data_IF_561619557030
#
_entry.id   IF_561619557030
#
_cell.length_a   1.000
_cell.length_b   1.000
_cell.length_c   1.000
_cell.angle_alpha   90.00
_cell.angle_beta   90.00
_cell.angle_gamma   90.00
#
_symmetry.space_group_name_H-M   'P 1'
#
loop_
_entity.id
_entity.type
_entity.pdbx_description
1 polymer ?
#
# COMPACT_ATOMS: atom_id res chain seq x y z
N UNK A 1 -27.32 -14.72 8.83
CA UNK A 1 -27.33 -13.29 9.02
C UNK A 1 -27.77 -12.01 9.69
N UNK A 2 -29.32 -11.90 8.97
CA UNK A 2 -29.79 -11.09 9.92
C UNK A 2 -30.13 -10.83 11.36
N UNK A 3 -29.96 -11.71 11.94
CA UNK A 3 -29.93 -12.14 13.40
C UNK A 3 -28.73 -11.47 14.09
N UNK A 4 -27.38 -11.99 13.62
CA UNK A 4 -26.07 -11.59 13.25
C UNK A 4 -25.74 -10.66 13.54
N UNK A 5 -26.04 -9.31 12.42
CA UNK A 5 -26.34 -8.14 12.29
C UNK A 5 -27.16 -6.98 13.19
N UNK A 6 -28.54 -7.93 13.27
CA UNK A 6 -28.95 -7.20 14.21
C UNK A 6 -28.81 -7.04 15.96
N UNK A 7 -28.34 -8.56 15.99
CA UNK A 7 -27.61 -8.11 17.18
C UNK A 7 -26.37 -7.91 17.76
N UNK A 8 -25.59 -7.69 16.79
CA UNK A 8 -24.10 -6.83 17.01
C UNK A 8 -24.50 -5.27 16.87
N UNK A 9 -25.36 -4.82 16.00
CA UNK A 9 -25.61 -3.55 16.41
C UNK A 9 -26.85 -2.92 17.45
N UNK A 10 -27.85 -3.95 17.77
CA UNK A 10 -28.44 -3.57 19.32
C UNK A 10 -27.58 -3.39 20.65
N UNK A 11 -26.24 -4.18 20.50
CA UNK A 11 -25.46 -3.81 21.52
C UNK A 11 -24.60 -2.38 21.49
N UNK A 12 -24.86 -1.88 20.47
CA UNK A 12 -24.32 -0.93 20.64
C UNK A 12 -25.43 0.40 21.06
N UNK A 13 -26.42 -0.04 21.07
CA UNK A 13 -28.15 0.79 21.07
C UNK A 13 -28.71 0.17 22.64
N UNK A 14 -28.31 -0.50 23.19
CA UNK A 14 -28.86 -0.88 24.34
C UNK A 14 -28.95 0.56 25.57
N UNK A 15 -30.42 -0.02 26.34
CA UNK A 15 -29.45 1.53 27.43
C UNK A 15 -28.86 1.61 28.04
N UNK A 16 -28.28 2.57 29.04
CA UNK A 16 -26.87 2.14 29.61
C UNK A 16 -26.84 1.43 30.72
N UNK A 17 -28.21 1.45 31.36
CA UNK A 17 -28.08 0.23 32.32
C UNK A 17 -27.87 -1.22 31.92
N UNK A 18 -28.58 -1.33 30.46
CA UNK A 18 -28.00 -2.87 30.20
C UNK A 18 -26.46 -3.08 30.16
N UNK A 19 -26.11 -1.93 29.46
CA UNK A 19 -24.65 -1.86 28.95
C UNK A 19 -23.85 -2.26 29.65
N UNK A 20 -23.92 -1.51 30.82
CA UNK A 20 -23.49 -1.49 32.35
C UNK A 20 -23.50 -3.07 33.28
N UNK A 21 -24.56 -3.32 32.85
CA UNK A 21 -24.63 -5.12 33.70
C UNK A 21 -23.99 -6.21 33.03
N UNK A 22 -24.01 -6.00 31.29
CA UNK A 22 -23.49 -6.92 30.85
C UNK A 22 -22.26 -6.54 30.21
N UNK A 23 -21.78 -5.53 30.32
CA UNK A 23 -20.42 -5.22 30.12
C UNK A 23 -19.47 -5.89 29.35
N UNK A 24 -19.23 -6.89 30.37
CA UNK A 24 -18.07 -7.76 29.53
C UNK A 24 -18.40 -8.81 28.46
N UNK A 25 -19.38 -9.65 28.97
CA UNK A 25 -20.49 -10.32 28.09
C UNK A 25 -20.62 -9.47 26.94
N UNK A 26 -21.03 -8.75 26.41
CA UNK A 26 -21.03 -8.02 25.12
C UNK A 26 -19.81 -7.47 24.50
N UNK A 27 -19.12 -7.55 25.33
CA UNK A 27 -17.49 -7.17 24.65
C UNK A 27 -16.78 -8.16 24.39
N UNK A 28 -16.93 -9.41 25.19
CA UNK A 28 -16.60 -11.04 25.00
C UNK A 28 -17.26 -11.07 23.62
N UNK A 29 -18.49 -10.81 23.42
CA UNK A 29 -19.01 -10.90 21.70
C UNK A 29 -18.57 -10.18 20.61
N UNK A 30 -18.87 -8.86 20.86
CA UNK A 30 -18.60 -8.07 19.86
C UNK A 30 -16.89 -8.12 19.41
N UNK A 31 -15.90 -7.81 20.42
CA UNK A 31 -14.39 -8.15 20.27
C UNK A 31 -13.95 -9.34 18.69
N UNK A 32 -14.24 -10.63 19.02
CA UNK A 32 -14.44 -11.92 17.85
C UNK A 32 -15.00 -11.35 16.77
N UNK A 33 -16.15 -11.06 17.05
CA UNK A 33 -16.55 -10.70 15.83
C UNK A 33 -16.55 -9.80 14.82
N UNK A 34 -15.32 -9.02 15.04
CA UNK A 34 -14.51 -7.90 14.23
C UNK A 34 -13.68 -8.67 13.05
N UNK A 35 -13.11 -9.37 13.41
CA UNK A 35 -12.51 -10.26 13.07
C UNK A 35 -12.59 -10.59 11.69
N UNK A 36 -11.91 -11.15 10.40
CA UNK A 36 -12.36 -11.74 9.17
C UNK A 36 -12.73 -12.78 8.96
N UNK A 37 -13.85 -13.43 8.91
CA UNK A 37 -13.98 -14.77 9.21
C UNK A 37 -13.15 -15.91 7.89
N UNK A 38 -12.54 -17.06 8.49
CA UNK A 38 -11.71 -17.90 7.73
C UNK A 38 -12.56 -18.52 6.94
N UNK A 39 -13.94 -19.01 7.48
CA UNK A 39 -14.84 -19.65 5.98
C UNK A 39 -15.72 -18.41 5.36
N UNK A 40 -15.08 -18.44 4.07
CA UNK A 40 -15.87 -17.70 2.96
C UNK A 40 -17.03 -17.50 2.83
N UNK A 41 -18.72 -18.77 3.27
CA UNK A 41 -19.51 -19.25 3.31
C UNK A 41 -20.23 -18.05 4.34
N UNK A 42 -19.18 -18.16 5.56
CA UNK A 42 -19.91 -17.63 6.66
C UNK A 42 -19.52 -15.55 7.06
N UNK A 43 -18.66 -15.28 5.91
CA UNK A 43 -18.26 -13.61 5.94
C UNK A 43 -19.14 -13.12 6.03
N UNK A 44 -19.31 -12.04 6.71
CA UNK A 44 -20.52 -11.19 6.69
C UNK A 44 -20.26 -9.71 7.24
N UNK A 45 -19.63 -8.92 5.88
CA UNK A 45 -18.93 -7.55 6.52
C UNK A 45 -19.74 -7.03 7.15
N UNK A 46 -21.28 -6.90 7.23
CA UNK A 46 -21.93 -5.92 7.64
C UNK A 46 -22.30 -6.08 9.57
N UNK A 47 -22.03 -7.78 9.54
CA UNK A 47 -21.98 -7.59 10.67
C UNK A 47 -20.89 -7.49 11.56
N UNK A 48 -19.73 -6.97 10.93
CA UNK A 48 -18.53 -6.87 11.23
C UNK A 48 -18.48 -5.20 11.68
N UNK A 49 -19.03 -4.69 10.26
CA UNK A 49 -19.36 -3.38 10.86
C UNK A 49 -20.07 -2.90 12.13
N UNK A 50 -21.14 -3.53 11.80
CA UNK A 50 -22.03 -3.00 13.06
C UNK A 50 -21.32 -3.28 14.18
N UNK A 51 -20.47 -4.50 14.55
CA UNK A 51 -19.61 -4.90 16.03
C UNK A 51 -18.85 -3.99 16.64
N UNK A 52 -18.27 -3.04 14.85
CA UNK A 52 -17.37 -2.18 15.37
C UNK A 52 -17.58 -0.67 16.20
N UNK A 53 -18.48 -0.27 15.13
CA UNK A 53 -19.27 0.63 15.62
C UNK A 53 -20.01 0.59 16.82
N UNK A 54 -20.46 -1.09 17.48
CA UNK A 54 -20.63 -0.44 18.64
C UNK A 54 -19.79 -0.87 20.25
N UNK A 55 -18.43 -1.21 20.10
CA UNK A 55 -17.75 -1.38 21.04
C UNK A 55 -17.53 -0.06 21.39
N UNK A 56 -17.23 1.48 20.55
CA UNK A 56 -16.95 2.47 21.65
C UNK A 56 -18.46 2.86 22.33
N UNK A 57 -19.47 2.71 22.13
CA UNK A 57 -20.88 2.90 22.63
C UNK A 57 -20.81 1.98 23.89
N UNK A 58 -20.52 1.13 23.91
CA UNK A 58 -20.08 0.38 25.22
C UNK A 58 -19.36 0.57 26.13
N UNK A 59 -18.14 1.22 25.76
CA UNK A 59 -17.02 1.83 26.52
C UNK A 59 -17.20 3.12 27.02
N UNK A 60 -18.25 3.38 26.52
CA UNK A 60 -18.57 5.15 26.71
C UNK A 60 -19.39 5.43 28.30
N UNK A 61 -20.04 4.20 28.41
CA UNK A 61 -20.75 3.62 29.51
C UNK A 61 -20.57 3.06 30.84
N UNK A 62 -19.23 2.61 30.56
CA UNK A 62 -18.64 1.89 31.92
C UNK A 62 -17.93 3.00 32.61
N UNK A 63 -17.57 2.16 33.81
CA UNK A 63 -16.65 3.05 34.61
C UNK A 63 -14.98 3.33 34.07
N UNK A 64 -14.68 4.76 34.55
CA UNK A 64 -13.36 4.92 33.66
C UNK A 64 -12.07 3.43 33.67
N UNK A 65 -12.23 3.10 34.60
CA UNK A 65 -10.76 2.17 35.02
C UNK A 65 -10.82 0.81 34.27
N UNK A 66 -12.31 0.54 34.03
CA UNK A 66 -12.71 -0.70 33.66
C UNK A 66 -13.26 -0.31 32.06
N UNK A 67 -13.66 0.53 31.49
CA UNK A 67 -13.07 1.06 30.08
C UNK A 67 -11.69 0.69 29.62
N UNK A 68 -10.31 1.44 30.43
CA UNK A 68 -9.11 1.36 30.15
C UNK A 68 -8.43 -0.30 29.84
N UNK A 69 -9.11 -0.96 31.16
CA UNK A 69 -8.66 -2.21 30.85
C UNK A 69 -8.79 -2.83 29.63
N UNK A 70 -10.29 -2.56 29.14
CA UNK A 70 -10.63 -2.94 27.65
C UNK A 70 -9.92 -2.71 26.60
N UNK A 71 -9.30 -1.47 26.77
CA UNK A 71 -8.92 -0.67 25.22
C UNK A 71 -7.85 -1.55 24.69
N UNK A 72 -7.00 -2.29 25.21
CA UNK A 72 -6.23 -3.10 24.30
C UNK A 72 -7.00 -4.01 23.94
N UNK A 73 -7.77 -4.60 24.28
CA UNK A 73 -8.50 -5.68 23.36
C UNK A 73 -9.12 -5.02 22.24
N UNK A 74 -9.67 -3.98 22.79
CA UNK A 74 -10.86 -3.00 21.63
C UNK A 74 -9.51 -2.79 20.38
N UNK A 75 -8.54 -2.29 20.80
CA UNK A 75 -7.76 -1.72 19.77
C UNK A 75 -6.87 -2.99 18.83
N UNK A 76 -6.65 -3.94 19.60
CA UNK A 76 -6.37 -4.89 18.87
C UNK A 76 -7.41 -5.55 17.39
N UNK A 77 -9.22 -5.69 17.92
CA UNK A 77 -10.02 -5.88 16.93
C UNK A 77 -9.73 -4.30 16.16
N UNK A 78 -10.09 -3.49 16.48
CA UNK A 78 -9.80 -2.34 15.44
C UNK A 78 -8.16 -2.05 14.45
N UNK A 79 -6.92 -2.60 14.79
CA UNK A 79 -6.26 -3.08 13.95
C UNK A 79 -6.30 -4.17 13.10
N UNK A 80 -7.59 -4.98 13.50
CA UNK A 80 -7.40 -6.06 12.75
C UNK A 80 -8.83 -5.47 11.43
N UNK A 81 -9.59 -4.76 11.65
CA UNK A 81 -10.50 -4.09 11.05
C UNK A 81 -9.77 -3.12 9.92
N UNK A 82 -8.86 -2.33 10.29
CA UNK A 82 -8.21 -1.44 9.56
C UNK A 82 -7.15 -1.70 8.33
N UNK A 83 -6.77 -3.50 8.55
CA UNK A 83 -6.31 -4.40 8.11
C UNK A 83 -7.37 -4.73 6.75
N UNK A 84 -8.62 -5.00 7.14
CA UNK A 84 -9.07 -5.75 6.00
C UNK A 84 -9.60 -5.19 4.87
N UNK A 85 -8.89 -5.90 4.15
CA UNK A 85 -9.16 -5.97 2.58
C UNK A 85 -10.07 -7.10 1.99
N UNK A 86 -10.84 -7.47 2.49
CA UNK A 86 -11.30 -8.27 2.47
C UNK A 86 -12.73 -7.52 0.94
N UNK A 87 -12.51 -8.33 -0.34
CA UNK A 87 -13.30 -8.11 -1.37
C UNK A 87 -14.55 -9.08 -1.63
N UNK A 88 -15.74 -8.74 -2.18
CA UNK A 88 -16.84 -9.63 -2.65
C UNK A 88 -17.10 -9.57 -4.32
N UNK A 89 -18.17 -9.69 -4.66
CA UNK A 89 -18.56 -9.26 -6.23
C UNK A 89 -19.27 -7.51 -6.20
N UNK A 90 -19.26 -6.97 -4.80
CA UNK A 90 -19.32 -5.15 -4.57
C UNK A 90 -17.88 -4.91 -4.99
N UNK A 91 -17.07 -5.34 -4.75
CA UNK A 91 -15.52 -4.61 -4.65
C UNK A 91 -14.90 -4.71 -3.11
N UNK A 92 -14.02 -3.99 -2.98
CA UNK A 92 -13.49 -3.90 -1.86
C UNK A 92 -14.27 -3.34 -0.59
N UNK A 93 -14.90 -4.50 0.13
CA UNK A 93 -16.06 -4.41 1.46
C UNK A 93 -15.47 -4.17 2.64
N UNK A 94 -14.20 -4.36 2.69
CA UNK A 94 -13.41 -4.35 4.01
C UNK A 94 -13.37 -3.00 4.08
N UNK A 95 -13.11 -1.96 3.44
CA UNK A 95 -13.58 -0.83 3.13
C UNK A 95 -14.33 -0.06 4.08
N UNK A 96 -15.82 -0.98 4.24
CA UNK A 96 -16.54 -0.59 5.74
C UNK A 96 -16.09 -0.48 6.94
N UNK A 97 -15.47 -1.95 6.96
CA UNK A 97 -14.68 -1.73 8.22
C UNK A 97 -13.50 -1.27 8.48
N UNK A 98 -12.77 -0.48 7.88
CA UNK A 98 -11.55 0.50 7.63
C UNK A 98 -11.99 1.78 8.30
N UNK A 99 -13.78 2.11 7.48
CA UNK A 99 -14.07 3.18 7.85
C UNK A 99 -14.66 3.56 9.40
N UNK A 100 -15.17 2.36 9.82
CA UNK A 100 -15.66 2.13 11.14
C UNK A 100 -15.19 2.39 12.02
N UNK A 101 -13.79 1.52 11.34
CA UNK A 101 -12.45 1.31 13.03
C UNK A 101 -12.21 2.85 12.85
N UNK A 102 -11.81 3.76 11.82
CA UNK A 102 -11.49 4.87 12.18
C UNK A 102 -11.85 6.10 13.17
N UNK A 103 -13.63 6.05 12.57
CA UNK A 103 -14.58 6.42 13.53
C UNK A 103 -14.61 5.94 15.23
N UNK A 104 -14.86 4.60 14.81
CA UNK A 104 -14.97 3.81 16.48
C UNK A 104 -13.14 4.65 17.00
N UNK A 105 -12.18 4.71 16.88
CA UNK A 105 -10.99 5.14 16.99
C UNK A 105 -11.02 6.42 17.22
N UNK A 106 -11.59 7.33 16.65
CA UNK A 106 -11.54 8.95 16.86
C UNK A 106 -12.69 8.93 18.15
N UNK A 107 -13.60 8.64 18.19
CA UNK A 107 -14.43 8.35 19.54
C UNK A 107 -13.91 8.08 20.72
N UNK A 108 -13.60 6.64 20.68
CA UNK A 108 -12.68 6.65 21.55
C UNK A 108 -11.54 6.98 22.45
N UNK A 109 -10.63 8.04 21.51
CA UNK A 109 -9.68 9.16 21.85
C UNK A 109 -10.60 10.00 22.24
N UNK A 110 -11.96 10.23 22.41
CA UNK A 110 -12.21 11.44 22.67
C UNK A 110 -13.08 11.11 24.16
N UNK A 111 -13.54 10.00 24.43
CA UNK A 111 -14.34 9.55 25.53
C UNK A 111 -13.44 9.05 26.31
N UNK A 112 -12.45 8.15 26.21
CA UNK A 112 -11.23 7.94 26.94
C UNK A 112 -9.70 8.24 26.08
N UNK A 113 -9.31 9.75 26.55
CA UNK A 113 -8.20 10.02 25.78
C UNK A 113 -7.09 9.35 26.65
N UNK A 114 -6.10 9.47 25.31
CA UNK A 114 -4.58 8.50 25.20
C UNK A 114 -3.84 8.92 26.43
N UNK A 115 -3.60 10.55 26.83
CA UNK A 115 -2.74 10.72 28.10
C UNK A 115 -3.06 9.96 29.36
N UNK A 116 -4.49 8.96 29.50
CA UNK A 116 -4.97 7.87 30.56
C UNK A 116 -4.15 6.83 30.14
N UNK A 117 -3.94 6.17 29.28
CA UNK A 117 -3.35 4.53 28.37
C UNK A 117 -2.31 4.30 29.48
N UNK A 118 -2.09 3.43 29.25
CA UNK A 118 -1.10 2.20 30.04
C UNK A 118 -0.06 2.50 28.52
N UNK A 119 1.19 2.15 28.65
CA UNK A 119 2.60 2.01 27.75
C UNK A 119 1.77 1.47 26.36
N UNK A 120 1.48 0.31 27.16
CA UNK A 120 0.99 -1.01 26.05
C UNK A 120 -0.01 -0.36 24.96
N UNK A 121 -1.33 0.09 25.74
CA UNK A 121 -2.62 0.64 24.95
C UNK A 121 -2.14 1.80 24.52
N UNK A 122 -1.51 2.55 24.48
CA UNK A 122 -0.73 3.86 23.69
C UNK A 122 -0.23 3.35 22.97
N UNK A 123 0.61 2.34 22.65
CA UNK A 123 1.46 1.76 21.66
C UNK A 123 0.27 1.82 20.55
N UNK A 124 -0.75 0.84 20.92
CA UNK A 124 -1.95 -0.08 19.82
C UNK A 124 -2.40 1.74 19.28
N UNK A 125 -2.94 2.58 20.60
CA UNK A 125 -3.35 3.88 19.92
C UNK A 125 -2.81 4.31 18.67
N UNK A 126 -1.42 4.49 19.08
CA UNK A 126 -0.31 5.25 17.87
C UNK A 126 -0.54 4.39 16.52
N UNK A 127 -0.75 3.01 16.56
CA UNK A 127 -0.61 2.10 15.27
C UNK A 127 -2.04 2.40 14.66
N UNK A 128 -3.12 2.32 15.47
CA UNK A 128 -4.41 3.02 14.64
C UNK A 128 -4.20 4.25 14.00
N UNK A 129 -3.37 5.25 14.75
CA UNK A 129 -3.04 6.63 14.49
C UNK A 129 -2.72 6.95 12.84
N UNK A 130 -1.52 5.85 12.56
CA UNK A 130 -0.67 5.60 11.75
C UNK A 130 -1.15 5.00 10.67
N UNK A 131 -2.32 4.03 11.17
CA UNK A 131 -3.45 3.48 10.00
C UNK A 131 -4.27 4.02 9.26
N UNK A 132 -4.82 5.34 10.38
CA UNK A 132 -6.04 6.29 10.24
C UNK A 132 -5.15 7.15 8.77
N UNK A 133 -3.60 7.56 9.28
CA UNK A 133 -3.10 8.49 7.95
C UNK A 133 -3.16 7.47 6.93
N UNK A 134 -2.49 5.83 6.39
CA UNK A 134 -3.25 5.39 5.39
C UNK A 134 -3.98 4.99 5.08
N UNK A 135 -5.28 5.10 5.49
CA UNK A 135 -6.55 4.93 5.13
C UNK A 135 -7.01 6.26 4.24
N UNK A 136 -6.65 7.64 4.81
CA UNK A 136 -6.97 8.53 4.48
C UNK A 136 -6.51 9.26 2.98
N UNK A 137 -5.58 8.66 2.52
CA UNK A 137 -4.75 8.38 0.80
C UNK A 137 -4.91 7.29 0.19
N UNK A 138 -6.01 6.06 0.54
CA UNK A 138 -6.42 4.84 -0.03
C UNK A 138 -7.16 5.08 -1.39
N UNK A 139 -7.63 4.18 -1.88
CA UNK A 139 -8.25 4.12 -3.58
C UNK A 139 -9.48 5.07 -3.33
N UNK A 140 -10.30 4.88 -2.01
CA UNK A 140 -12.44 4.82 -1.64
C UNK A 140 -12.08 6.60 -0.97
N UNK A 141 -12.30 7.59 -2.16
CA UNK A 141 -12.84 8.43 -2.11
C UNK A 141 -14.04 9.01 -0.72
N UNK A 142 -14.86 8.31 -0.68
CA UNK A 142 -15.69 8.91 1.08
C UNK A 142 -14.81 8.17 1.96
N UNK A 143 -14.39 7.27 2.00
CA UNK A 143 -13.15 6.16 3.13
C UNK A 143 -12.14 7.27 3.45
N UNK A 144 -11.60 7.77 2.08
CA UNK A 144 -10.64 8.83 2.10
C UNK A 144 -10.81 10.08 3.15
N UNK A 145 -12.00 10.71 2.80
CA UNK A 145 -12.80 11.61 3.23
C UNK A 145 -13.07 11.63 4.92
N UNK A 146 -13.63 10.26 5.30
CA UNK A 146 -13.64 10.13 6.65
C UNK A 146 -12.03 9.85 7.14
N UNK A 147 -11.76 9.18 6.85
CA UNK A 147 -10.06 9.17 7.67
C UNK A 147 -9.18 10.45 7.90
N UNK A 148 -9.39 11.30 6.92
CA UNK A 148 -9.05 12.36 6.95
C UNK A 148 -9.12 13.46 7.88
N UNK A 149 -10.54 13.67 7.99
CA UNK A 149 -11.13 14.58 9.11
C UNK A 149 -10.81 13.91 10.61
N UNK A 150 -11.27 12.45 10.76
CA UNK A 150 -10.49 11.67 11.93
C UNK A 150 -9.39 12.02 12.15
N UNK A 151 -8.07 12.00 11.26
CA UNK A 151 -6.86 12.04 11.48
C UNK A 151 -6.13 13.60 12.03
N UNK A 152 -7.10 14.50 10.93
CA UNK A 152 -6.76 15.90 11.09
C UNK A 152 -7.09 15.90 13.08
N UNK A 153 -8.60 15.88 13.09
CA UNK A 153 -9.08 15.94 14.67
C UNK A 153 -8.21 15.27 16.09
N UNK A 154 -8.09 13.84 15.69
CA UNK A 154 -6.92 13.21 16.24
C UNK A 154 -5.49 13.93 16.80
N UNK A 155 -4.87 14.52 15.56
CA UNK A 155 -3.85 15.36 15.45
C UNK A 155 -3.78 16.56 16.39
N UNK A 156 -4.60 17.07 15.67
CA UNK A 156 -4.82 18.70 16.33
C UNK A 156 -5.10 18.25 18.32
N UNK A 157 -6.07 17.28 18.75
CA UNK A 157 -6.02 17.69 20.01
C UNK A 157 -5.39 16.71 21.08
N UNK A 158 -4.72 15.64 19.64
CA UNK A 158 -3.59 14.29 20.85
C UNK A 158 -2.56 13.87 20.28
N UNK A 159 -2.14 14.82 19.28
CA UNK A 159 -1.06 14.97 18.60
C UNK A 159 0.00 14.52 19.19
N UNK A 160 0.48 14.86 20.91
CA UNK A 160 1.87 14.61 21.43
C UNK A 160 1.92 13.07 21.92
N UNK A 161 0.51 12.95 22.57
CA UNK A 161 0.58 11.30 23.14
C UNK A 161 0.68 10.75 21.78
N UNK A 162 -0.10 10.64 20.82
CA UNK A 162 -0.10 10.24 19.27
C UNK A 162 0.95 9.89 18.17
N UNK A 163 1.59 10.98 18.38
CA UNK A 163 2.89 11.15 17.88
C UNK A 163 2.97 11.74 16.22
N UNK A 164 1.36 12.65 16.50
CA UNK A 164 1.26 12.83 14.99
C UNK A 164 1.52 14.67 14.64
N UNK A 165 2.74 14.90 15.45
CA UNK A 165 3.25 16.49 15.21
C UNK A 165 3.11 16.62 13.98
N UNK A 166 4.44 15.76 13.24
CA UNK A 166 5.10 16.10 12.06
C UNK A 166 3.63 15.78 10.79
N UNK A 167 2.53 14.93 10.60
CA UNK A 167 1.80 15.00 9.74
C UNK A 167 0.55 16.09 10.25
N UNK A 168 0.26 16.62 11.51
CA UNK A 168 -0.45 17.13 11.65
C UNK A 168 -0.34 18.88 10.85
N UNK A 169 1.04 19.13 11.16
CA UNK A 169 1.81 20.47 10.26
C UNK A 169 1.81 20.18 9.03
N UNK A 170 1.73 19.05 8.19
CA UNK A 170 1.73 19.21 6.95
C UNK A 170 0.31 19.00 6.12
N UNK A 171 -1.06 18.43 7.12
CA UNK A 171 -2.41 18.37 6.49
C UNK A 171 -3.27 19.76 7.75
N UNK A 172 -2.83 20.35 8.43
CA UNK A 172 -3.79 21.37 9.14
C UNK A 172 -5.10 22.56 8.62
N UNK A 173 -4.17 22.78 7.22
CA UNK A 173 -4.65 23.30 6.34
C UNK A 173 -5.22 22.82 5.44
N UNK A 174 -5.73 21.48 5.38
CA UNK A 174 -6.57 20.39 4.42
C UNK A 174 -7.86 20.36 4.61
N UNK A 175 -8.91 20.69 3.47
CA UNK A 175 -9.85 20.83 3.70
C UNK A 175 -10.70 18.96 3.87
N UNK A 176 -11.52 19.02 4.42
CA UNK A 176 -11.98 17.18 3.78
C UNK A 176 -12.36 17.06 2.50
N UNK A 177 -12.81 18.02 1.53
CA UNK A 177 -12.97 17.88 0.31
C UNK A 177 -11.57 17.41 -0.32
N UNK A 178 -10.55 17.50 -0.03
CA UNK A 178 -9.37 17.31 -0.47
C UNK A 178 -8.49 16.20 -0.39
N UNK A 179 -9.43 15.84 0.84
CA UNK A 179 -8.89 14.28 0.96
C UNK A 179 -10.09 13.66 0.14
N UNK A 180 -10.99 13.68 0.16
CA UNK A 180 -12.03 12.89 -0.58
C UNK A 180 -12.12 13.12 -2.38
N UNK A 181 -10.94 14.09 -2.65
CA UNK A 181 -10.77 14.36 -4.19
C UNK A 181 -9.55 14.10 -4.39
N UNK A 182 -8.53 13.55 -2.78
CA UNK A 182 -7.45 12.53 -3.24
C UNK A 182 -6.06 14.00 -3.63
N UNK A 183 -6.56 15.03 -3.44
CA UNK A 183 -5.72 16.08 -3.10
C UNK A 183 -5.01 16.16 -1.89
N UNK A 184 -4.81 15.68 -0.76
CA UNK A 184 -4.14 15.89 0.12
C UNK A 184 -3.07 14.84 0.06
N UNK A 185 -2.91 14.00 -0.74
CA UNK A 185 -2.30 13.16 -0.98
C UNK A 185 -0.73 13.86 -0.69
N UNK A 186 -0.34 14.66 -1.58
CA UNK A 186 0.71 16.18 -1.66
C UNK A 186 0.94 16.46 -0.29
N UNK A 187 0.04 16.46 1.12
CA UNK A 187 0.45 17.11 2.33
C UNK A 187 0.80 16.02 2.98
N UNK A 188 0.13 14.94 2.63
CA UNK A 188 0.20 13.59 3.45
C UNK A 188 1.83 13.13 3.30
N UNK A 189 2.48 13.15 2.24
CA UNK A 189 3.71 12.40 1.77
C UNK A 189 4.60 13.26 2.25
N UNK A 190 4.43 14.63 2.87
CA UNK A 190 5.66 15.58 3.35
C UNK A 190 5.99 15.23 4.85
N UNK A 191 5.24 13.91 5.29
CA UNK A 191 5.05 13.60 6.36
C UNK A 191 6.08 12.20 6.63
N UNK A 192 6.55 11.99 5.24
CA UNK A 192 7.60 10.90 5.63
C UNK A 192 8.89 11.03 5.95
N UNK A 193 9.53 10.55 7.06
CA UNK A 193 10.68 10.64 7.60
C UNK A 193 11.50 9.69 8.43
N UNK A 194 12.57 9.24 8.18
CA UNK A 194 13.33 8.23 9.00
C UNK A 194 13.07 8.38 10.63
N UNK A 195 12.47 9.70 10.90
CA UNK A 195 12.48 9.66 12.54
C UNK A 195 11.25 9.01 13.48
N UNK A 196 10.13 8.62 12.07
CA UNK A 196 9.39 8.98 12.31
C UNK A 196 8.98 7.37 11.75
N UNK A 197 9.73 6.05 11.84
CA UNK A 197 9.80 4.63 10.64
C UNK A 197 7.96 3.94 10.87
N UNK A 198 7.41 4.40 11.82
CA UNK A 198 6.02 3.37 12.11
C UNK A 198 4.85 3.87 10.77
N UNK A 199 5.11 5.57 11.11
CA UNK A 199 4.44 6.54 10.34
C UNK A 199 4.06 6.54 8.82
N UNK A 200 5.67 6.52 8.53
CA UNK A 200 6.13 6.84 7.05
C UNK A 200 5.58 5.58 6.60
N UNK A 201 5.66 3.85 6.95
CA UNK A 201 5.52 3.22 6.41
C UNK A 201 4.18 2.53 6.19
N UNK A 202 3.39 3.48 6.89
CA UNK A 202 1.81 3.21 6.89
C UNK A 202 1.39 4.41 5.78
N UNK A 203 2.13 5.33 6.01
CA UNK A 203 1.93 6.60 4.29
C UNK A 203 2.21 5.71 3.15
N UNK A 204 3.33 4.92 3.28
CA UNK A 204 4.09 4.54 1.85
C UNK A 204 3.11 3.31 1.76
N UNK A 205 2.67 2.85 2.40
CA UNK A 205 1.69 1.49 1.98
C UNK A 205 0.35 1.61 1.46
N UNK A 206 -0.13 3.58 2.23
CA UNK A 206 -1.39 4.08 1.44
C UNK A 206 -0.94 4.38 -0.04
N UNK A 207 -0.02 4.89 -0.37
CA UNK A 207 0.35 5.44 -1.43
C UNK A 207 0.39 4.52 -2.82
N UNK A 208 1.19 3.46 -2.35
CA UNK A 208 1.30 1.88 -2.91
C UNK A 208 -0.02 1.61 -3.46
N UNK A 209 -0.96 1.45 -2.16
CA UNK A 209 -2.11 0.90 -2.33
C UNK A 209 -3.17 1.71 -4.03
N UNK A 210 -2.72 2.90 -3.15
CA UNK A 210 -3.78 3.99 -4.14
C UNK A 210 -2.76 4.01 -5.64
N UNK A 211 -1.97 3.88 -6.09
CA UNK A 211 -1.07 4.15 -7.01
C UNK A 211 -1.75 2.30 -7.93
N UNK A 212 -2.17 1.53 -7.42
CA UNK A 212 -2.24 0.09 -7.93
C UNK A 212 -3.70 0.42 -8.07
N UNK A 213 -4.56 1.43 -7.71
CA UNK A 213 -6.05 1.68 -8.25
C UNK A 213 -6.54 1.41 -9.36
N UNK A 214 -7.90 1.31 -9.45
CA UNK A 214 -8.48 1.78 -11.19
C UNK A 214 -8.67 3.05 -10.86
N UNK A 215 -8.68 3.73 -10.36
CA UNK A 215 -9.32 5.69 -10.97
C UNK A 215 -7.58 6.10 -11.63
N UNK A 216 -7.66 5.72 -12.73
CA UNK A 216 -6.76 7.16 -13.69
C UNK A 216 -5.93 8.18 -12.99
N UNK A 217 -7.02 9.05 -13.08
CA UNK A 217 -6.62 10.57 -12.19
C UNK A 217 -5.91 10.33 -10.42
N UNK A 218 -6.44 9.38 -9.50
CA UNK A 218 -6.08 9.34 -8.59
C UNK A 218 -4.80 8.67 -8.52
N UNK A 219 -4.44 7.68 -9.49
CA UNK A 219 -3.34 6.76 -9.45
C UNK A 219 -2.07 8.25 -10.25
N UNK A 220 -2.12 8.78 -10.92
CA UNK A 220 -1.47 9.83 -11.64
C UNK A 220 -0.89 11.19 -10.63
N UNK A 221 -1.70 11.42 -9.48
CA UNK A 221 -1.73 12.22 -8.75
C UNK A 221 -1.06 11.62 -7.46
N UNK A 222 -1.40 10.81 -7.23
CA UNK A 222 -0.21 9.89 -6.35
C UNK A 222 1.15 9.74 -6.34
N UNK A 223 1.14 9.44 -7.80
CA UNK A 223 2.34 8.92 -8.34
C UNK A 223 3.32 10.07 -8.64
N UNK A 224 2.53 10.70 -8.94
CA UNK A 224 3.56 12.71 -9.32
C UNK A 224 3.94 13.12 -7.79
N UNK A 225 3.04 13.04 -6.63
CA UNK A 225 2.70 13.76 -5.17
C UNK A 225 3.69 12.84 -4.61
N UNK A 226 4.42 11.60 -5.10
CA UNK A 226 5.62 10.52 -4.56
C UNK A 226 6.69 11.11 -5.09
N UNK A 227 6.93 11.36 -6.74
CA UNK A 227 7.92 11.12 -7.25
C UNK A 227 8.17 12.82 -6.74
N UNK A 228 7.65 14.03 -7.17
CA UNK A 228 7.62 15.31 -6.27
C UNK A 228 8.58 15.26 -5.04
N UNK A 229 7.66 14.74 -3.98
CA UNK A 229 8.07 14.54 -2.58
C UNK A 229 9.67 13.81 -2.74
N UNK A 230 9.61 12.77 -3.20
CA UNK A 230 11.61 12.19 -3.21
C UNK A 230 12.50 13.37 -3.76
N UNK A 231 11.73 13.91 -5.13
CA UNK A 231 12.59 14.58 -5.84
C UNK A 231 13.06 15.82 -4.97
N UNK A 232 12.48 16.29 -3.88
CA UNK A 232 12.41 17.82 -3.00
C UNK A 232 13.15 17.19 -1.62
N UNK A 233 13.07 15.84 -1.35
CA UNK A 233 13.45 15.69 0.37
C UNK A 233 15.07 15.59 -0.09
N UNK A 234 15.68 15.51 1.31
CA UNK A 234 17.42 14.49 0.94
C UNK A 234 16.97 13.56 0.69
N UNK A 235 18.62 12.74 0.51
CA UNK A 235 18.82 11.93 -0.05
C UNK A 235 18.80 11.04 0.78
N UNK A 236 19.09 11.29 2.33
CA UNK A 236 19.05 10.11 2.92
C UNK A 236 17.23 9.43 2.92
N UNK A 237 16.28 10.29 3.19
CA UNK A 237 14.23 10.30 3.02
C UNK A 237 14.66 9.83 1.63
N UNK A 238 15.37 10.20 0.91
CA UNK A 238 14.57 9.95 -0.60
C UNK A 238 14.69 7.90 -0.75
N UNK A 239 16.04 7.69 -0.29
CA UNK A 239 16.71 6.26 -0.03
C UNK A 239 15.82 6.01 1.03
N UNK A 240 15.63 5.89 2.19
CA UNK A 240 14.90 5.35 3.11
C UNK A 240 13.37 5.05 2.30
N UNK A 241 12.60 6.10 1.46
CA UNK A 241 11.28 6.11 1.35
C UNK A 241 11.83 5.03 0.26
N UNK A 242 12.23 4.54 -0.86
CA UNK A 242 12.46 3.93 -1.81
C UNK A 242 12.56 1.66 -1.29
N UNK A 243 13.60 2.13 0.33
CA UNK A 243 13.74 1.40 0.88
C UNK A 243 12.03 0.60 1.36
N UNK A 244 11.47 1.44 2.48
CA UNK A 244 10.19 0.65 2.66
C UNK A 244 9.26 0.72 1.65
N UNK A 245 9.40 0.82 0.44
CA UNK A 245 8.60 0.78 -0.40
C UNK A 245 9.24 -1.26 -1.15
N UNK A 246 10.15 -1.31 -0.82
CA UNK A 246 11.23 -2.27 -1.15
C UNK A 246 10.93 -3.75 -0.18
N UNK A 247 10.80 -3.34 1.09
CA UNK A 247 10.40 -4.30 2.26
C UNK A 247 8.78 -4.78 2.31
N UNK A 248 8.08 -3.57 1.71
CA UNK A 248 6.83 -3.64 1.38
C UNK A 248 6.60 -4.90 0.54
N UNK A 249 7.30 -4.72 -0.89
CA UNK A 249 7.09 -5.32 -1.96
C UNK A 249 7.31 -6.85 -1.34
N UNK A 250 8.63 -7.02 -0.93
CA UNK A 250 9.65 -8.15 -0.09
C UNK A 250 8.07 -9.62 0.58
N UNK A 251 7.87 -8.20 1.27
CA UNK A 251 6.62 -9.05 2.18
C UNK A 251 5.17 -9.17 1.39
N UNK A 252 5.12 -8.90 0.22
CA UNK A 252 3.80 -9.03 -0.58
C UNK A 252 4.21 -9.49 -1.91
N UNK A 253 5.39 -10.54 -2.17
CA UNK A 253 5.41 -10.52 -3.76
C UNK A 253 4.47 -12.17 -4.24
N UNK A 254 3.89 -12.65 -3.30
CA UNK A 254 2.56 -13.13 -3.59
C UNK A 254 1.03 -13.00 -3.78
N UNK A 255 0.90 -11.65 -3.41
CA UNK A 255 -0.36 -11.07 -3.02
C UNK A 255 -0.45 -9.90 -4.15
N UNK A 256 -0.98 -10.26 -5.16
CA UNK A 256 -1.09 -9.64 -6.17
C UNK A 256 -1.40 -8.08 -6.12
N UNK A 257 -2.22 -8.38 -4.91
CA UNK A 257 -3.02 -7.00 -4.54
C UNK A 257 -1.92 -5.90 -4.42
N UNK A 258 -0.78 -6.11 -3.86
CA UNK A 258 0.30 -5.36 -3.30
C UNK A 258 1.51 -5.23 -4.28
N UNK A 259 1.82 -6.55 -4.73
CA UNK A 259 2.94 -6.80 -5.31
C UNK A 259 2.66 -6.02 -7.01
N UNK A 260 1.88 -5.75 -7.73
CA UNK A 260 1.61 -5.40 -8.78
C UNK A 260 1.56 -3.94 -8.50
N UNK A 261 1.12 -2.76 -7.60
CA UNK A 261 1.20 -1.74 -6.89
C UNK A 261 2.78 -1.33 -6.75
N UNK A 262 3.38 -2.20 -6.00
CA UNK A 262 4.58 -1.88 -5.71
C UNK A 262 5.68 -2.10 -6.90
N UNK A 263 5.55 -2.79 -7.62
CA UNK A 263 6.09 -2.62 -9.40
C UNK A 263 5.64 -1.53 -9.78
N UNK A 264 4.64 -1.13 -10.06
CA UNK A 264 4.17 0.09 -10.50
C UNK A 264 4.54 1.27 -9.81
N UNK A 265 5.06 1.75 -8.44
CA UNK A 265 5.41 2.32 -7.75
C UNK A 265 7.08 2.82 -7.96
N UNK A 266 7.40 1.83 -7.76
CA UNK A 266 9.09 1.45 -8.36
C UNK A 266 9.60 2.09 -9.77
N UNK A 267 8.64 1.72 -10.25
CA UNK A 267 8.74 2.40 -12.33
C UNK A 267 8.25 3.67 -12.32
N UNK A 268 7.68 4.37 -11.72
CA UNK A 268 7.18 5.56 -11.30
C UNK A 268 8.56 6.43 -10.71
N UNK A 269 8.79 5.83 -9.62
CA UNK A 269 10.12 6.61 -8.75
C UNK A 269 11.52 6.19 -10.02
N UNK A 270 11.96 5.35 -9.96
CA UNK A 270 12.96 5.04 -10.67
C UNK A 270 12.97 5.80 -12.09
N UNK A 271 12.18 5.47 -12.64
CA UNK A 271 11.58 6.92 -14.02
C UNK A 271 12.21 8.21 -14.07
N UNK A 272 11.41 8.58 -12.73
CA UNK A 272 11.30 10.41 -12.39
C UNK A 272 12.06 10.66 -10.99
N UNK A 273 13.10 9.72 -10.68
CA UNK A 273 13.63 10.68 -9.48
C UNK A 273 15.16 10.05 -9.51
N UNK A 274 15.88 10.68 -9.15
CA UNK A 274 17.39 10.29 -8.67
C UNK A 274 17.80 8.83 -7.50
N UNK A 275 16.42 8.33 -7.21
CA UNK A 275 16.82 6.43 -6.80
C UNK A 275 17.66 5.35 -7.99
N UNK A 276 17.25 6.03 -9.64
CA UNK A 276 17.72 5.32 -10.37
C UNK A 276 19.59 5.11 -9.88
N UNK A 277 19.68 6.21 -9.39
CA UNK A 277 21.75 5.88 -9.59
C UNK A 277 21.88 5.45 -8.12
N UNK A 278 21.09 5.02 -7.35
CA UNK A 278 21.50 4.54 -6.29
C UNK A 278 21.78 2.86 -6.83
N UNK A 279 22.60 2.09 -7.03
CA UNK A 279 23.05 0.56 -6.94
C UNK A 279 22.29 0.24 -6.11
N UNK A 280 21.97 0.13 -4.91
CA UNK A 280 21.41 -0.98 -3.87
C UNK A 280 20.03 -0.81 -4.23
N UNK A 281 19.27 -0.11 -4.51
CA UNK A 281 17.90 0.20 -4.75
C UNK A 281 17.60 -0.70 -6.26
N UNK A 282 18.60 -0.65 -7.12
CA UNK A 282 18.73 -1.20 -8.50
C UNK A 282 18.51 -2.32 -8.62
N UNK A 283 19.68 -3.03 -7.76
CA UNK A 283 19.98 -4.69 -7.42
C UNK A 283 19.29 -5.35 -6.56
N UNK A 284 18.72 -4.52 -5.73
CA UNK A 284 17.35 -5.29 -5.10
C UNK A 284 15.72 -5.41 -5.71
N UNK A 285 15.77 -4.06 -6.54
CA UNK A 285 14.50 -4.17 -7.45
C UNK A 285 14.86 -5.07 -8.24
N UNK A 286 15.52 -5.67 -8.70
CA UNK A 286 16.35 -6.73 -9.85
C UNK A 286 15.69 -7.64 -9.20
N UNK A 287 16.62 -8.33 -7.87
CA UNK A 287 16.03 -9.35 -7.13
C UNK A 287 14.80 -9.64 -7.43
N UNK A 288 14.10 -8.59 -6.52
CA UNK A 288 12.69 -8.71 -5.91
C UNK A 288 11.78 -9.28 -7.48
N UNK A 289 12.33 -8.20 -8.79
CA UNK A 289 11.49 -8.84 -10.14
C UNK A 289 12.27 -10.31 -10.43
N UNK A 290 12.66 -11.02 -10.04
CA UNK A 290 12.93 -11.99 -10.32
C UNK A 290 12.12 -13.09 -9.85
N UNK A 291 12.51 -12.43 -8.50
CA UNK A 291 11.37 -13.28 -7.06
C UNK A 291 9.76 -13.13 -7.69
N UNK A 292 9.54 -11.89 -7.93
CA UNK A 292 7.92 -11.92 -8.22
C UNK A 292 7.78 -12.39 -9.30
N UNK A 293 8.14 -12.58 -10.39
CA UNK A 293 8.23 -12.96 -11.87
C UNK A 293 8.49 -14.40 -12.00
N UNK A 294 9.28 -15.66 -10.82
CA UNK A 294 9.14 -16.95 -11.17
C UNK A 294 7.96 -17.73 -10.33
N UNK A 295 7.77 -18.89 -11.35
CA UNK A 295 6.23 -19.49 -10.81
C UNK A 295 4.94 -18.60 -10.81
N UNK A 296 5.10 -17.44 -10.95
CA UNK A 296 3.72 -16.81 -11.25
C UNK A 296 2.96 -16.48 -12.61
N UNK A 297 1.73 -17.23 -13.18
CA UNK A 297 1.07 -17.15 -14.17
C UNK A 297 0.25 -15.53 -14.54
N UNK A 298 0.10 -15.00 -13.62
CA UNK A 298 -0.10 -13.18 -13.81
C UNK A 298 0.74 -12.63 -14.79
N UNK A 299 0.05 -12.40 -15.63
CA UNK A 299 0.05 -11.71 -16.95
C UNK A 299 0.59 -10.42 -16.66
N UNK A 300 -0.29 -9.73 -16.24
CA UNK A 300 -0.26 -7.78 -15.76
C UNK A 300 1.00 -7.96 -15.19
N UNK A 301 1.28 -8.77 -13.59
CA UNK A 301 2.27 -8.86 -12.84
C UNK A 301 3.11 -8.91 -13.79
N UNK A 302 3.61 -9.66 -14.91
CA UNK A 302 4.62 -10.37 -15.97
C UNK A 302 4.67 -9.23 -16.90
N UNK A 303 3.62 -8.45 -17.16
CA UNK A 303 3.90 -7.36 -17.94
C UNK A 303 4.47 -5.95 -17.23
N UNK A 304 4.20 -5.40 -16.14
CA UNK A 304 4.95 -4.54 -15.09
C UNK A 304 6.16 -4.73 -15.13
N UNK A 305 6.39 -6.13 -14.28
CA UNK A 305 7.71 -6.33 -14.60
C UNK A 305 8.75 -5.88 -15.41
N UNK A 306 8.58 -6.53 -16.78
CA UNK A 306 8.94 -5.93 -17.69
C UNK A 306 9.15 -5.14 -18.05
N UNK A 307 8.00 -4.56 -17.93
CA UNK A 307 8.25 -2.25 -18.04
C UNK A 307 9.33 -1.67 -17.02
N UNK A 308 9.08 -2.50 -16.09
CA UNK A 308 10.20 -1.54 -15.13
C UNK A 308 11.60 -2.09 -15.26
N UNK A 309 11.72 -3.77 -15.54
CA UNK A 309 13.32 -3.75 -16.27
C UNK A 309 13.84 -3.14 -17.21
N UNK A 310 12.50 -2.77 -18.21
CA UNK A 310 12.99 -2.02 -19.55
C UNK A 310 13.68 -0.43 -19.21
N UNK A 311 12.52 0.14 -17.89
CA UNK A 311 12.74 1.66 -16.90
C UNK A 311 14.71 1.03 -16.85
N UNK A 312 15.12 0.36 -16.12
CA UNK A 312 16.56 0.06 -15.54
C UNK A 312 17.57 -0.20 -16.83
N UNK A 313 17.14 -0.68 -17.97
CA UNK A 313 17.89 -0.80 -18.69
C UNK A 313 18.05 0.06 -19.41
N UNK A 314 17.53 0.77 -19.72
CA UNK A 314 17.79 2.55 -20.65
C UNK A 314 18.32 2.95 -19.80
N UNK A 315 17.92 3.19 -18.47
CA UNK A 315 18.55 4.57 -18.16
C UNK A 315 20.37 3.91 -17.30
N UNK A 316 20.99 3.12 -18.15
CA UNK A 316 21.99 2.85 -17.95
C UNK A 316 23.29 3.99 -18.10
N UNK A 317 24.15 3.94 -16.82
CA UNK A 317 25.13 5.76 -16.85
C UNK A 317 26.32 5.29 -17.03
N UNK A 318 26.09 4.15 -18.35
CA UNK A 318 27.98 4.02 -18.12
C UNK A 318 29.34 3.47 -17.27
N UNK A 319 28.83 3.24 -16.14
CA UNK A 319 29.63 3.09 -14.95
C UNK A 319 29.58 1.91 -14.03
N UNK A 320 30.22 0.83 -15.20
CA UNK A 320 30.87 -0.50 -14.30
C UNK A 320 30.56 -0.52 -12.73
N UNK A 321 29.48 -1.24 -13.04
CA UNK A 321 29.26 -2.59 -12.24
C UNK A 321 27.61 -3.28 -12.43
N UNK A 322 27.25 -3.25 -13.72
CA UNK A 322 26.38 -4.37 -14.15
C UNK A 322 25.11 -4.86 -13.36
N UNK A 323 24.17 -3.84 -13.07
CA UNK A 323 22.90 -4.69 -12.71
C UNK A 323 22.39 -4.95 -13.71
N UNK A 324 22.87 -4.23 -14.98
CA UNK A 324 22.26 -4.97 -16.64
C UNK A 324 21.85 -6.04 -16.80
N UNK A 325 22.97 -6.45 -16.76
CA UNK A 325 23.05 -8.17 -17.21
C UNK A 325 22.38 -8.96 -16.83
N UNK A 326 22.61 -8.92 -14.94
CA UNK A 326 20.69 -9.51 -14.19
C UNK A 326 19.73 -8.95 -14.93
N UNK A 327 19.32 -7.49 -15.07
CA UNK A 327 17.93 -6.98 -15.41
C UNK A 327 17.87 -7.47 -16.70
N UNK A 328 18.33 -7.69 -18.04
CA UNK A 328 18.48 -8.07 -19.36
C UNK A 328 18.23 -9.68 -19.44
N UNK A 329 18.85 -10.59 -18.67
CA UNK A 329 18.39 -11.33 -18.15
C UNK A 329 17.41 -11.96 -17.68
N UNK A 330 16.82 -11.27 -17.28
CA UNK A 330 15.32 -11.58 -16.41
C UNK A 330 14.01 -10.99 -17.71
N UNK A 331 14.59 -9.94 -18.29
CA UNK A 331 13.69 -9.34 -19.49
C UNK A 331 14.17 -10.54 -20.47
N UNK A 332 14.79 -11.45 -21.10
CA UNK A 332 14.89 -12.44 -22.05
C UNK A 332 14.29 -13.97 -21.62
N UNK A 333 14.30 -13.85 -20.28
CA UNK A 333 13.87 -15.01 -19.70
C UNK A 333 12.28 -14.77 -19.81
N UNK A 334 11.73 -13.77 -19.49
CA UNK A 334 10.50 -12.93 -20.08
C UNK A 334 9.93 -13.38 -21.53
N UNK A 335 10.94 -13.32 -22.40
CA UNK A 335 10.69 -13.14 -23.64
C UNK A 335 10.59 -14.89 -23.95
N UNK A 336 11.09 -16.11 -23.38
CA UNK A 336 10.51 -17.00 -23.04
C UNK A 336 9.17 -18.01 -22.97
N UNK A 337 8.14 -17.07 -21.90
CA UNK A 337 7.10 -17.05 -21.45
C UNK A 337 6.13 -18.00 -21.87
N UNK A 338 5.22 -18.68 -21.52
CA UNK A 338 3.87 -19.29 -22.67
C UNK A 338 3.28 -18.04 -23.43
N UNK A 339 2.72 -17.13 -22.41
CA UNK A 339 2.20 -16.16 -22.74
C UNK A 339 2.68 -15.13 -23.86
N UNK A 340 1.94 -14.54 -24.93
CA UNK A 340 2.33 -14.23 -26.20
C UNK A 340 2.53 -12.87 -25.98
N UNK A 341 1.66 -11.99 -24.89
CA UNK A 341 1.54 -11.20 -24.75
C UNK A 341 2.84 -10.63 -23.66
N UNK A 342 3.47 -11.24 -22.68
CA UNK A 342 4.40 -11.11 -21.81
C UNK A 342 5.56 -10.96 -22.39
N UNK A 343 5.84 -12.05 -23.85
CA UNK A 343 7.07 -12.03 -24.80
C UNK A 343 6.92 -10.95 -25.22
N UNK A 344 5.92 -10.46 -26.11
CA UNK A 344 5.62 -9.26 -27.02
C UNK A 344 6.53 -8.03 -25.99
N UNK A 345 5.83 -7.83 -24.81
CA UNK A 345 6.35 -6.54 -23.79
C UNK A 345 7.68 -6.68 -23.39
N UNK A 346 8.10 -7.66 -23.31
CA UNK A 346 9.70 -7.94 -22.91
C UNK A 346 10.58 -7.93 -23.98
N UNK A 347 10.17 -8.17 -25.28
CA UNK A 347 11.08 -8.40 -26.28
C UNK A 347 10.89 -6.07 -26.72
N UNK A 348 9.63 -5.45 -26.62
CA UNK A 348 9.26 -4.66 -26.96
C UNK A 348 10.18 -3.43 -25.80
N UNK A 349 10.19 -4.07 -24.83
CA UNK A 349 11.15 -3.14 -23.57
C UNK A 349 12.46 -3.13 -23.72
N UNK A 350 13.07 -4.26 -23.80
CA UNK A 350 14.56 -4.48 -24.04
C UNK A 350 14.95 -3.70 -25.41
N UNK A 351 13.68 -3.50 -27.00
CA UNK A 351 14.14 -3.27 -27.67
C UNK A 351 14.53 -1.20 -27.52
N UNK A 352 12.99 -0.96 -26.79
CA UNK A 352 13.28 0.28 -26.50
C UNK A 352 14.62 0.79 -25.13
N UNK A 353 14.54 0.02 -24.46
CA UNK A 353 15.57 0.14 -23.63
C UNK A 353 17.11 0.83 -24.53
N UNK A 354 17.87 -0.47 -25.24
CA UNK A 354 18.60 -0.38 -25.99
C UNK A 354 19.14 0.70 -27.40
N UNK A 355 17.75 1.22 -27.22
CA UNK A 355 17.63 2.48 -28.29
C UNK A 355 18.01 4.07 -27.22
N UNK A 356 18.19 3.76 -25.92
CA UNK A 356 18.69 5.10 -24.88
C UNK A 356 19.97 5.14 -24.76
N UNK A 357 20.75 3.59 -25.46
CA UNK A 357 21.99 3.55 -25.30
C UNK A 357 22.89 4.74 -25.47
N UNK A 358 24.03 4.82 -25.13
CA UNK A 358 25.44 5.57 -26.03
C UNK A 358 25.78 5.32 -27.01
N UNK A 359 25.99 6.03 -27.70
CA UNK A 359 26.43 5.83 -29.04
C UNK A 359 28.47 4.91 -28.63
N UNK A 360 29.15 4.51 -26.94
CA UNK A 360 29.95 4.24 -26.63
C UNK A 360 29.80 2.89 -26.36
N UNK A 361 28.57 2.96 -25.51
CA UNK A 361 28.31 1.30 -25.27
C UNK A 361 27.79 0.65 -26.29
N UNK A 362 26.77 1.44 -27.11
CA UNK A 362 26.50 0.20 -28.44
C UNK A 362 28.34 0.25 -29.34
N UNK A 363 28.48 1.22 -29.26
CA UNK A 363 29.75 0.89 -30.25
C UNK A 363 30.83 -0.16 -29.83
N UNK A 364 30.89 -0.15 -28.44
CA UNK A 364 31.37 -1.42 -27.42
C UNK A 364 30.87 -3.05 -27.52
N UNK A 365 29.53 -2.87 -27.84
CA UNK A 365 29.08 -4.00 -28.47
C UNK A 365 28.88 -4.64 -29.41
N UNK A 366 29.31 -3.80 -30.46
CA UNK A 366 29.60 -4.06 -32.13
C UNK A 366 28.40 -4.64 -32.57
N UNK A 367 28.45 -5.48 -33.49
CA UNK A 367 28.10 -6.56 -34.04
C UNK A 367 26.82 -7.58 -33.13
N UNK A 368 27.14 -7.53 -31.89
CA UNK A 368 26.11 -8.21 -31.05
C UNK A 368 24.97 -7.30 -30.70
N UNK A 369 25.06 -6.05 -30.45
CA UNK A 369 24.31 -4.65 -30.56
C UNK A 369 23.15 -5.06 -31.89
N UNK A 370 23.90 -4.80 -33.05
CA UNK A 370 23.30 -4.83 -34.25
C UNK A 370 22.04 -6.13 -34.72
N UNK A 371 22.78 -7.21 -34.18
CA UNK A 371 21.92 -8.32 -34.47
C UNK A 371 20.52 -8.43 -33.31
N UNK A 372 21.22 -8.37 -32.15
CA UNK A 372 20.09 -8.03 -31.22
C UNK A 372 18.95 -7.30 -31.19
N UNK A 373 19.31 -6.38 -32.35
CA UNK A 373 18.38 -5.29 -32.27
C UNK A 373 17.10 -5.66 -33.47
N UNK A 374 18.09 -6.42 -34.81
CA UNK A 374 17.50 -6.77 -36.02
C UNK A 374 16.70 -8.13 -35.08
N UNK A 375 16.83 -8.99 -34.39
CA UNK A 375 16.29 -9.92 -33.89
C UNK A 375 14.90 -9.79 -33.11
N UNK A 376 15.09 -8.46 -32.15
CA UNK A 376 14.29 -7.98 -31.54
C UNK A 376 13.21 -7.55 -32.52
N UNK A 377 13.15 -6.78 -33.72
CA UNK A 377 12.44 -6.23 -34.29
C UNK A 377 11.54 -7.23 -34.75
N UNK A 378 12.60 -8.25 -36.12
CA UNK A 378 12.07 -9.11 -37.50
C UNK A 378 11.54 -10.23 -36.20
N UNK A 379 11.50 -11.44 -35.41
CA UNK A 379 10.80 -11.77 -34.66
C UNK A 379 9.47 -11.60 -33.92
N UNK A 380 8.60 -11.93 -34.63
CA UNK A 380 7.02 -11.84 -34.38
C UNK A 380 6.69 -12.56 -32.59
N UNK A 381 7.40 -11.75 -31.82
CA UNK A 381 7.58 -12.54 -30.43
C UNK A 381 5.76 -12.84 -29.78
N UNK A 382 4.86 -12.20 -30.11
CA UNK A 382 3.73 -13.09 -30.00
C UNK A 382 3.05 -14.30 -30.75
N UNK A 383 4.23 -14.32 -31.64
CA UNK A 383 3.78 -16.06 -32.23
C UNK A 383 3.92 -16.98 -31.82
N UNK A 384 3.93 -18.46 -32.34
CA UNK A 384 4.41 -19.69 -31.90
C UNK A 384 5.43 -19.38 -31.43
N UNK A 385 5.67 -20.67 -29.88
CA UNK A 385 6.98 -20.70 -28.99
C UNK A 385 7.76 -21.61 -29.76
N UNK A 386 7.66 -22.07 -30.51
CA UNK A 386 8.61 -23.01 -31.63
C UNK A 386 9.49 -21.45 -32.55
N UNK A 387 8.97 -20.58 -32.34
CA UNK A 387 9.50 -19.47 -33.43
C UNK A 387 10.56 -18.90 -32.75
N UNK A 388 9.90 -18.16 -31.29
CA UNK A 388 10.54 -17.36 -30.33
C UNK A 388 11.37 -17.71 -29.25
N UNK A 389 11.52 -19.40 -29.14
CA UNK A 389 12.74 -19.60 -28.54
C UNK A 389 13.84 -19.81 -29.02
N UNK A 390 14.43 -20.73 -30.22
CA UNK A 390 15.21 -19.52 -30.94
C UNK A 390 16.08 -18.71 -31.78
N UNK A 391 15.03 -17.61 -31.35
CA UNK A 391 15.18 -16.50 -31.66
C UNK A 391 15.81 -15.36 -30.33
N UNK A 392 15.44 -16.22 -29.17
CA UNK A 392 15.43 -15.87 -27.91
C UNK A 392 17.05 -16.25 -27.31
N UNK A 393 17.82 -17.24 -27.49
CA UNK A 393 18.54 -17.75 -27.22
C UNK A 393 20.08 -17.35 -28.34
#
# INVERSE_FOLDING_TARGET
FGARRGSAMAFGKFPPRLLKQYQSDILNALIPTVHLEEQIAVRDVETRVNAIQSLPHVLSVMDTSDALAWLGNVFDALLAALDDYSTDNRGDIGSWCRDAAVRAATYIFESHPPKYYDPSTLDKARHIAYKTARVSIERISKVRQTAGSCLKQSAERYGDELQLQRIYDTIKSTKDADFQEGKAVAQVVQAISPSHSQLSKEIVSGLVYSIGGLDAALQEMTASSLVNFVNNCDEETAVYCGEIILDLWETNLKNTRLSVPSILTVDHLLSNSPLMYHDDIIVRTVSLVQNATTGTGDVGKLCSAAALLGTIVGNDTGGGTTPDAPAIRVLVSLMGKKYPKVRKMAAEQLYTAMLMWDEETASASGILFDNAQTILMDTAWDGPAAVVRPARE
#
